data_IF_979596819141
#
_entry.id   IF_979596819141
#
_cell.length_a   1.000
_cell.length_b   1.000
_cell.length_c   1.000
_cell.angle_alpha   90.00
_cell.angle_beta   90.00
_cell.angle_gamma   90.00
#
_symmetry.space_group_name_H-M   'P 1'
#
loop_
_entity.id
_entity.type
_entity.pdbx_description
1 polymer ?
#
# COMPACT_ATOMS: atom_id res chain seq x y z
N UNK A 1 7.57 0.82 -13.08
CA UNK A 1 6.30 0.82 -14.14
C UNK A 1 4.80 0.65 -14.36
N UNK A 2 4.19 0.99 -15.18
CA UNK A 2 2.79 1.03 -15.65
C UNK A 2 2.22 0.41 -16.54
N UNK A 3 0.82 0.23 -16.92
CA UNK A 3 -0.16 0.24 -17.37
C UNK A 3 -0.92 0.99 -18.12
N UNK A 4 -0.68 0.51 -19.37
CA UNK A 4 -1.14 2.27 -20.36
C UNK A 4 -2.63 0.77 -20.66
N UNK A 5 -3.97 1.68 -20.76
CA UNK A 5 -4.98 1.40 -21.33
C UNK A 5 -4.97 1.13 -22.07
N UNK A 6 -5.12 0.44 -23.53
CA UNK A 6 -5.49 0.74 -25.16
C UNK A 6 -6.68 0.55 -25.60
N UNK A 7 -7.48 -0.31 -25.04
CA UNK A 7 -8.81 -0.24 -25.29
C UNK A 7 -9.86 0.47 -24.66
N UNK A 8 -9.98 1.86 -24.50
CA UNK A 8 -10.71 2.44 -23.20
C UNK A 8 -12.75 2.81 -24.00
N UNK A 9 -12.49 2.49 -25.30
CA UNK A 9 -13.92 2.44 -25.78
C UNK A 9 -14.27 1.29 -25.57
N UNK A 10 -13.73 0.05 -25.80
CA UNK A 10 -14.15 -1.25 -25.90
C UNK A 10 -14.18 -1.60 -24.38
N UNK A 11 -13.46 -1.84 -23.13
CA UNK A 11 -13.76 -1.48 -21.96
C UNK A 11 -14.66 -1.01 -21.33
N UNK A 12 -15.13 0.14 -22.24
CA UNK A 12 -16.43 1.37 -21.90
C UNK A 12 -17.76 0.66 -21.49
N UNK A 13 -17.75 -0.42 -22.39
CA UNK A 13 -18.84 -0.87 -23.60
C UNK A 13 -19.09 -2.92 -22.72
N UNK A 14 -18.21 -3.12 -22.13
CA UNK A 14 -18.14 -4.04 -21.50
C UNK A 14 -16.77 -5.13 -21.77
N UNK A 15 -16.38 -4.69 -22.87
CA UNK A 15 -15.23 -5.59 -23.36
C UNK A 15 -14.20 -5.57 -22.01
N UNK A 16 -12.93 -6.65 -22.23
CA UNK A 16 -12.09 -6.80 -21.19
C UNK A 16 -10.90 -6.02 -21.40
N UNK A 17 -10.53 -5.14 -20.42
CA UNK A 17 -9.59 -4.18 -20.64
C UNK A 17 -7.89 -5.14 -21.39
N UNK A 18 -7.55 -4.38 -22.07
CA UNK A 18 -6.02 -4.41 -22.57
C UNK A 18 -4.98 -3.57 -22.26
N UNK A 19 -3.98 -3.96 -21.86
CA UNK A 19 -2.84 -3.04 -21.02
C UNK A 19 -1.97 -3.53 -22.05
N UNK A 20 -0.61 -2.14 -21.75
CA UNK A 20 0.71 -1.90 -22.29
C UNK A 20 1.65 -1.77 -21.10
N UNK A 21 2.21 -2.40 -20.92
CA UNK A 21 3.22 -2.27 -19.90
C UNK A 21 4.17 -0.83 -20.60
N UNK A 22 4.15 0.17 -19.82
CA UNK A 22 5.42 1.09 -19.71
C UNK A 22 6.61 0.73 -18.73
N UNK A 23 7.60 1.31 -19.06
CA UNK A 23 8.81 1.51 -17.91
C UNK A 23 9.88 0.90 -18.70
N UNK A 24 11.16 0.73 -17.76
CA UNK A 24 11.30 1.27 -15.98
C UNK A 24 11.16 2.60 -15.92
N UNK A 25 10.82 2.93 -15.53
CA UNK A 25 10.35 4.56 -14.64
C UNK A 25 11.19 4.40 -13.42
N UNK A 26 12.82 5.04 -13.61
CA UNK A 26 13.77 4.98 -12.50
C UNK A 26 13.85 5.93 -11.36
N UNK A 27 13.79 5.65 -10.09
CA UNK A 27 13.71 6.78 -9.38
C UNK A 27 14.45 6.42 -8.40
N UNK A 28 15.66 7.23 -7.74
CA UNK A 28 16.83 7.03 -7.10
C UNK A 28 16.01 7.25 -5.34
N UNK A 29 15.45 6.48 -4.56
CA UNK A 29 14.73 6.64 -3.23
C UNK A 29 16.28 7.13 -2.56
N UNK A 30 15.98 8.36 -1.50
CA UNK A 30 17.03 8.62 -0.55
C UNK A 30 16.07 8.49 0.77
N UNK A 31 16.55 7.64 1.67
CA UNK A 31 15.81 7.61 3.24
C UNK A 31 16.74 8.10 4.23
N UNK A 32 16.02 8.96 4.91
CA UNK A 32 16.93 10.17 6.27
C UNK A 32 15.97 9.56 7.26
N UNK A 33 16.74 9.12 8.34
CA UNK A 33 16.27 9.28 9.88
C UNK A 33 16.15 10.59 10.67
N UNK A 34 15.20 11.42 11.08
CA UNK A 34 15.07 12.45 11.79
C UNK A 34 14.40 12.24 12.85
N UNK A 35 14.18 13.24 13.29
CA UNK A 35 13.76 13.08 15.21
C UNK A 35 14.32 12.13 15.82
N UNK A 36 15.62 11.74 16.12
CA UNK A 36 16.10 10.75 16.41
C UNK A 36 16.27 11.10 17.86
N UNK A 37 15.72 9.90 19.05
CA UNK A 37 16.07 10.04 20.26
C UNK A 37 16.60 8.79 20.93
N UNK A 38 17.33 9.08 21.72
CA UNK A 38 17.85 7.64 22.56
C UNK A 38 16.73 7.81 23.60
N UNK A 39 16.75 6.32 24.01
CA UNK A 39 16.24 6.70 25.65
C UNK A 39 17.22 4.96 26.55
N UNK A 40 17.11 5.46 27.71
CA UNK A 40 17.71 4.91 28.63
C UNK A 40 17.79 3.41 28.44
N UNK A 41 15.68 3.27 28.25
CA UNK A 41 15.49 1.83 28.43
C UNK A 41 16.09 0.81 27.32
N UNK A 42 17.10 1.63 25.95
CA UNK A 42 17.46 0.54 25.20
C UNK A 42 16.69 0.92 24.20
N UNK A 43 15.54 1.85 23.63
CA UNK A 43 15.81 2.24 22.32
C UNK A 43 15.33 3.25 21.84
N UNK A 44 15.40 3.55 20.69
CA UNK A 44 15.61 4.82 20.11
C UNK A 44 13.79 4.83 18.90
N UNK A 45 13.65 6.26 18.98
CA UNK A 45 12.90 7.18 18.47
C UNK A 45 13.38 7.52 17.39
N UNK A 46 12.44 7.45 16.15
CA UNK A 46 12.85 8.17 15.15
C UNK A 46 11.90 8.56 14.12
N UNK A 47 11.85 9.44 12.75
CA UNK A 47 11.10 9.42 11.80
C UNK A 47 11.38 9.41 10.30
N UNK A 48 11.05 9.13 9.60
CA UNK A 48 11.57 8.55 8.10
C UNK A 48 11.19 9.27 6.89
N UNK A 49 12.17 10.26 6.40
CA UNK A 49 12.17 10.83 5.71
C UNK A 49 12.11 9.78 4.17
N UNK A 50 11.84 10.04 3.18
CA UNK A 50 11.46 9.12 1.87
C UNK A 50 10.98 10.27 0.93
N UNK A 51 12.91 10.30 0.21
CA UNK A 51 12.77 11.17 -1.46
C UNK A 51 13.20 10.73 -2.36
N UNK A 52 12.40 11.13 -3.20
CA UNK A 52 12.42 10.29 -5.14
C UNK A 52 13.15 10.90 -5.93
N UNK A 53 13.98 11.06 -6.75
CA UNK A 53 14.54 11.96 -7.32
C UNK A 53 14.03 10.64 -9.03
N UNK A 54 13.80 11.73 -10.21
CA UNK A 54 13.70 10.50 -11.12
C UNK A 54 14.89 10.78 -11.40
N UNK A 55 15.34 9.45 -12.34
CA UNK A 55 16.71 9.34 -13.20
C UNK A 55 15.88 9.23 -14.77
N UNK A 56 16.34 9.84 -15.07
CA UNK A 56 15.90 10.06 -16.65
C UNK A 56 16.91 9.04 -17.65
N UNK A 57 18.23 8.86 -17.16
CA UNK A 57 19.11 8.21 -17.51
C UNK A 57 18.83 6.37 -17.34
N UNK A 58 18.64 6.12 -16.13
CA UNK A 58 17.96 4.70 -16.31
C UNK A 58 16.45 4.26 -16.86
N UNK A 59 15.73 5.19 -17.19
CA UNK A 59 14.71 5.08 -17.62
C UNK A 59 14.51 4.71 -19.36
N UNK A 60 13.28 4.07 -19.37
CA UNK A 60 13.21 4.00 -20.72
C UNK A 60 12.11 5.22 -21.24
N UNK A 61 11.83 5.92 -21.00
CA UNK A 61 11.03 7.15 -21.07
C UNK A 61 11.25 7.98 -20.04
N UNK A 62 10.53 9.51 -20.19
CA UNK A 62 10.57 10.44 -19.81
C UNK A 62 9.42 10.67 -18.43
N UNK A 63 9.26 10.80 -17.89
CA UNK A 63 8.14 11.05 -16.65
C UNK A 63 6.67 11.38 -17.00
N UNK A 64 6.83 12.75 -18.05
CA UNK A 64 6.04 13.45 -18.84
C UNK A 64 5.47 12.34 -19.75
N UNK A 65 5.64 11.18 -20.29
CA UNK A 65 4.87 10.46 -20.78
C UNK A 65 3.49 10.39 -20.54
N UNK A 66 2.47 10.25 -20.99
CA UNK A 66 1.06 10.49 -20.94
C UNK A 66 0.42 8.68 -20.81
N UNK A 67 -0.33 8.07 -19.85
CA UNK A 67 -0.64 7.26 -19.66
C UNK A 67 -2.54 7.35 -19.95
N UNK A 68 -2.85 6.26 -20.20
CA UNK A 68 -4.76 6.26 -19.92
C UNK A 68 -4.60 5.07 -18.81
N UNK A 69 -5.05 5.28 -17.63
CA UNK A 69 -5.43 4.57 -16.85
C UNK A 69 -7.00 5.15 -15.95
N UNK A 70 -7.29 3.93 -14.69
CA UNK A 70 -8.60 4.04 -14.31
C UNK A 70 -8.64 5.65 -13.21
N UNK A 71 -9.62 6.17 -13.07
CA UNK A 71 -9.63 7.04 -12.40
C UNK A 71 -9.81 6.97 -11.19
N UNK A 72 -9.11 7.13 -10.24
CA UNK A 72 -9.13 6.49 -8.82
C UNK A 72 -9.85 7.86 -8.38
N UNK A 73 -10.70 8.76 -8.45
CA UNK A 73 -11.27 9.33 -7.47
C UNK A 73 -12.69 9.38 -8.02
N UNK A 74 -12.61 9.02 -9.36
CA UNK A 74 -14.11 8.50 -9.60
C UNK A 74 -14.71 7.00 -9.25
N UNK A 75 -13.85 6.37 -9.18
CA UNK A 75 -14.19 4.86 -9.00
C UNK A 75 -14.15 4.91 -7.24
N UNK A 76 -13.41 5.94 -6.33
CA UNK A 76 -13.52 5.78 -4.96
C UNK A 76 -15.00 6.28 -4.87
N UNK A 77 -15.45 7.66 -5.94
CA UNK A 77 -16.63 8.12 -4.90
C UNK A 77 -17.93 7.53 -5.15
N UNK A 78 -17.63 6.23 -6.32
CA UNK A 78 -18.86 5.18 -7.37
C UNK A 78 -19.41 4.77 -6.31
N UNK A 79 -17.81 4.11 -5.44
CA UNK A 79 -17.92 2.96 -4.48
C UNK A 79 -18.74 3.60 -3.18
N UNK A 80 -18.18 4.85 -3.01
CA UNK A 80 -18.52 5.66 -1.83
C UNK A 80 -20.35 5.76 -2.15
N UNK A 81 -21.04 6.27 -3.57
CA UNK A 81 -21.90 6.02 -3.46
C UNK A 81 -22.99 5.15 -3.08
N UNK A 82 -22.33 3.67 -3.06
CA UNK A 82 -22.82 2.64 -2.79
C UNK A 82 -22.84 2.36 -1.52
N UNK A 83 -22.90 2.80 -0.62
CA UNK A 83 -22.90 2.57 1.09
C UNK A 83 -24.26 3.27 1.29
N UNK A 84 -24.92 2.23 2.61
CA UNK A 84 -26.33 2.13 2.69
C UNK A 84 -26.41 3.62 3.65
N UNK A 85 -25.55 4.07 3.94
CA UNK A 85 -25.86 5.96 5.31
C UNK A 85 -25.35 6.90 4.55
N UNK A 86 -25.02 7.05 3.24
CA UNK A 86 -25.08 8.32 2.83
C UNK A 86 -26.24 9.30 2.58
N UNK A 87 -26.46 10.54 3.13
CA UNK A 87 -27.39 11.60 3.20
C UNK A 87 -27.46 11.70 1.77
N UNK A 88 -28.95 12.38 1.42
CA UNK A 88 -29.06 11.93 -0.08
C UNK A 88 -28.56 13.60 -0.30
N UNK A 89 -28.82 14.98 0.06
CA UNK A 89 -27.68 16.07 -0.63
C UNK A 89 -26.55 15.78 -0.69
N UNK A 90 -25.40 14.88 -0.21
CA UNK A 90 -24.42 14.58 -0.65
C UNK A 90 -23.90 13.66 -1.89
N UNK A 91 -25.26 12.64 -1.46
CA UNK A 91 -25.76 11.70 -3.10
C UNK A 91 -25.71 12.59 -4.19
N UNK A 92 -26.21 13.61 -4.22
CA UNK A 92 -26.67 14.38 -4.92
C UNK A 92 -26.05 15.28 -5.63
N UNK A 93 -25.16 15.92 -4.55
CA UNK A 93 -24.07 16.64 -5.18
C UNK A 93 -22.73 15.78 -5.92
N UNK A 94 -22.56 14.71 -5.24
CA UNK A 94 -21.54 14.12 -5.66
C UNK A 94 -21.88 13.43 -6.93
N UNK A 95 -23.63 12.87 -7.14
CA UNK A 95 -24.04 12.27 -8.68
C UNK A 95 -23.73 13.67 -9.81
N UNK A 96 -24.22 15.07 -9.50
CA UNK A 96 -23.84 16.09 -10.42
C UNK A 96 -22.57 16.33 -10.73
N UNK A 97 -21.54 16.15 -9.70
CA UNK A 97 -20.13 16.02 -10.21
C UNK A 97 -19.40 15.09 -11.01
N UNK A 98 -19.84 13.87 -11.02
CA UNK A 98 -19.59 12.30 -11.42
C UNK A 98 -20.19 12.65 -12.76
N UNK A 99 -21.27 13.15 -13.25
CA UNK A 99 -22.32 13.17 -14.34
C UNK A 99 -21.73 14.80 -15.39
N UNK A 100 -21.01 15.53 -14.99
CA UNK A 100 -20.95 16.44 -15.53
C UNK A 100 -18.92 16.65 -15.93
N UNK A 101 -18.05 16.06 -15.22
CA UNK A 101 -16.54 16.21 -15.43
C UNK A 101 -15.52 15.34 -16.05
N UNK A 102 -15.73 14.10 -15.35
CA UNK A 102 -14.62 12.59 -15.72
C UNK A 102 -15.65 11.54 -15.92
N UNK A 103 -14.69 10.96 -16.54
CA UNK A 103 -15.33 9.69 -16.98
C UNK A 103 -14.32 8.64 -16.50
N UNK A 104 -14.59 7.05 -16.37
CA UNK A 104 -13.62 6.07 -15.52
C UNK A 104 -12.70 6.26 -15.76
N UNK A 105 -11.99 6.70 -17.21
CA UNK A 105 -10.63 6.35 -17.55
C UNK A 105 -9.94 7.95 -17.23
N UNK A 106 -9.17 8.11 -17.07
CA UNK A 106 -8.42 9.58 -17.10
C UNK A 106 -6.70 8.93 -17.76
N UNK A 107 -6.63 10.45 -18.64
CA UNK A 107 -5.29 10.62 -19.05
C UNK A 107 -4.24 11.11 -18.00
N UNK A 108 -3.13 10.90 -17.71
CA UNK A 108 -2.41 11.65 -16.72
C UNK A 108 -1.05 11.41 -17.70
N UNK A 109 0.22 12.33 -16.91
CA UNK A 109 1.43 11.75 -17.00
C UNK A 109 1.94 10.33 -16.22
N UNK A 110 2.73 9.83 -16.35
CA UNK A 110 3.37 8.85 -15.36
C UNK A 110 4.20 9.77 -14.10
N UNK A 111 4.45 11.05 -14.06
CA UNK A 111 4.82 11.96 -12.74
C UNK A 111 3.51 12.29 -12.03
N UNK A 112 2.26 12.75 -13.12
CA UNK A 112 1.43 12.77 -12.14
C UNK A 112 0.21 11.83 -11.69
N UNK A 113 0.39 11.10 -12.37
CA UNK A 113 -0.27 9.29 -11.53
C UNK A 113 0.22 9.08 -10.43
N UNK A 114 2.17 8.78 -10.53
CA UNK A 114 2.81 8.38 -9.10
C UNK A 114 2.52 9.42 -8.20
N UNK A 115 2.91 10.95 -8.35
CA UNK A 115 3.65 11.79 -7.26
C UNK A 115 2.52 12.54 -6.73
N UNK A 116 1.00 12.99 -7.50
CA UNK A 116 -0.03 13.39 -7.94
C UNK A 116 -0.28 14.89 -8.58
N UNK A 117 -1.58 14.95 -8.61
CA UNK A 117 -2.07 16.14 -9.34
C UNK A 117 -3.50 16.66 -8.51
N UNK A 118 -3.61 17.61 -9.25
CA UNK A 118 -5.02 18.44 -9.04
C UNK A 118 -5.61 17.78 -9.46
N UNK A 119 -6.90 17.16 -8.95
CA UNK A 119 -8.02 16.73 -9.28
C UNK A 119 -9.15 17.55 -9.70
N UNK A 120 -9.85 17.06 -10.62
CA UNK A 120 -10.95 18.49 -10.90
C UNK A 120 -12.03 18.37 -10.41
N UNK A 121 -12.55 16.80 -9.85
CA UNK A 121 -13.67 16.25 -8.84
C UNK A 121 -13.21 16.91 -7.89
N UNK A 122 -12.03 16.55 -6.93
CA UNK A 122 -12.08 17.09 -5.51
C UNK A 122 -11.66 18.13 -5.70
N UNK A 123 -11.17 19.01 -6.65
CA UNK A 123 -12.00 20.77 -6.51
C UNK A 123 -12.71 21.44 -6.05
N UNK A 124 -13.88 20.68 -6.70
CA UNK A 124 -15.49 20.80 -6.63
C UNK A 124 -15.90 20.51 -5.47
N UNK A 125 -15.58 19.06 -5.00
CA UNK A 125 -16.18 18.73 -3.82
C UNK A 125 -15.69 19.62 -2.70
N UNK A 126 -14.35 20.14 -2.56
CA UNK A 126 -13.28 20.84 -1.73
C UNK A 126 -14.57 21.99 -1.30
N UNK A 127 -15.03 22.85 -2.37
CA UNK A 127 -15.73 23.90 -2.13
C UNK A 127 -17.38 23.63 -1.64
N UNK A 128 -18.27 22.63 -2.66
CA UNK A 128 -19.61 22.26 -2.35
C UNK A 128 -19.34 21.04 -0.81
N UNK A 129 -18.57 20.21 -0.45
CA UNK A 129 -18.24 19.31 0.61
C UNK A 129 -17.62 19.67 1.52
N UNK A 130 -17.02 20.76 1.62
CA UNK A 130 -15.49 20.52 2.44
C UNK A 130 -15.49 19.73 4.00
N UNK A 131 -16.76 19.34 4.48
CA UNK A 131 -16.86 17.84 5.66
C UNK A 131 -16.15 16.77 5.13
N UNK A 132 -16.52 16.31 3.70
CA UNK A 132 -16.05 15.24 2.98
C UNK A 132 -14.21 15.28 2.46
N UNK A 133 -14.51 16.41 1.93
CA UNK A 133 -13.14 16.49 1.19
C UNK A 133 -12.35 17.89 1.52
N UNK A 134 -11.20 17.18 2.36
CA UNK A 134 -10.61 19.02 2.36
C UNK A 134 -9.32 18.98 1.60
N UNK A 135 -8.95 18.27 0.69
CA UNK A 135 -7.84 18.15 -0.15
C UNK A 135 -8.21 17.94 -1.66
N UNK A 136 -7.33 18.74 -2.90
CA UNK A 136 -7.94 18.25 -4.00
C UNK A 136 -6.37 17.57 -4.73
N UNK A 137 -5.58 17.81 -4.02
CA UNK A 137 -4.51 15.99 -4.61
C UNK A 137 -4.81 15.09 -3.70
N UNK A 138 -4.65 14.26 -5.61
CA UNK A 138 -4.56 12.97 -5.13
C UNK A 138 -3.39 12.35 -5.91
N UNK A 139 -2.88 10.73 -5.22
CA UNK A 139 -1.78 10.55 -5.62
C UNK A 139 -1.75 8.83 -5.76
N UNK A 140 -1.00 8.22 -6.55
CA UNK A 140 -1.63 6.76 -6.44
C UNK A 140 -0.14 6.30 -5.47
N UNK A 141 1.16 6.51 -5.27
CA UNK A 141 2.45 6.04 -4.93
C UNK A 141 2.74 7.01 -3.90
N UNK A 142 2.13 8.66 -4.04
CA UNK A 142 2.70 9.15 -3.25
C UNK A 142 2.38 9.16 -2.05
N UNK A 143 0.55 8.84 -1.75
CA UNK A 143 -0.35 8.72 -0.67
C UNK A 143 -0.07 7.42 0.30
N UNK A 144 1.03 6.56 -0.02
CA UNK A 144 1.25 5.35 0.13
C UNK A 144 2.78 5.74 1.14
N UNK A 145 3.40 6.39 0.57
CA UNK A 145 4.99 6.85 0.90
C UNK A 145 5.13 8.19 1.75
N UNK A 146 4.46 9.05 1.20
CA UNK A 146 4.82 10.32 2.14
C UNK A 146 4.68 10.43 3.45
N UNK A 147 3.30 9.67 3.88
CA UNK A 147 2.78 9.87 5.12
C UNK A 147 4.05 9.67 6.62
N UNK A 148 4.81 8.73 6.11
CA UNK A 148 6.33 7.87 6.63
C UNK A 148 6.88 8.89 7.25
N UNK A 149 6.69 10.67 6.74
CA UNK A 149 7.52 11.53 7.34
C UNK A 149 6.81 12.09 8.62
N UNK A 150 5.57 11.29 9.15
CA UNK A 150 4.93 11.96 10.12
C UNK A 150 4.68 11.22 11.53
N UNK A 151 5.37 9.75 11.28
CA UNK A 151 4.94 8.62 11.59
C UNK A 151 6.07 8.52 12.39
N UNK A 152 5.97 7.73 13.73
CA UNK A 152 7.04 7.98 14.83
C UNK A 152 7.38 6.40 14.83
N UNK A 153 8.46 5.88 14.66
CA UNK A 153 8.85 4.46 14.75
C UNK A 153 9.88 4.27 15.99
N UNK A 154 9.04 3.04 17.01
CA UNK A 154 10.15 3.15 18.26
C UNK A 154 10.90 1.92 18.25
N UNK A 155 12.28 1.62 18.21
CA UNK A 155 12.91 0.29 17.99
C UNK A 155 13.49 -0.07 18.74
N UNK A 156 13.88 -1.17 19.10
CA UNK A 156 14.97 -1.80 19.92
C UNK A 156 16.43 -1.51 19.42
N UNK A 157 17.48 -0.99 20.53
CA UNK A 157 18.84 -0.65 19.82
C UNK A 157 19.46 -2.12 20.16
N UNK A 158 19.37 -2.81 20.53
CA UNK A 158 20.16 -4.18 20.52
C UNK A 158 20.88 -4.39 21.37
N UNK A 159 21.58 -3.12 22.23
CA UNK A 159 22.24 -3.20 23.40
C UNK A 159 21.67 -3.41 24.36
N UNK A 160 22.89 -4.16 25.28
CA UNK A 160 22.16 -4.32 26.85
C UNK A 160 21.90 -5.53 26.76
N UNK A 161 20.64 -5.70 27.95
CA UNK A 161 20.25 -7.25 28.58
C UNK A 161 18.61 -6.96 29.15
N UNK A 162 17.49 -7.87 28.32
CA UNK A 162 16.69 -7.65 28.63
C UNK A 162 15.94 -8.19 30.36
N UNK A 163 14.82 -8.13 30.63
CA UNK A 163 14.77 -8.30 32.39
C UNK A 163 14.79 -9.41 32.49
N UNK A 164 15.15 -10.50 31.75
CA UNK A 164 15.82 -11.92 31.95
C UNK A 164 17.12 -12.09 31.86
N UNK A 165 18.20 -10.90 31.59
CA UNK A 165 19.55 -10.75 31.48
C UNK A 165 20.02 -11.90 30.59
N UNK A 166 18.69 -11.40 29.00
CA UNK A 166 19.03 -12.18 27.88
C UNK A 166 19.82 -10.72 27.03
N UNK A 167 20.70 -11.35 25.90
CA UNK A 167 21.49 -10.26 25.47
C UNK A 167 20.35 -9.92 24.19
N UNK A 168 19.80 -8.57 24.46
CA UNK A 168 19.09 -7.62 23.48
C UNK A 168 19.52 -7.65 21.81
N UNK A 169 20.39 -7.99 21.68
CA UNK A 169 21.02 -8.22 20.07
C UNK A 169 20.15 -8.93 19.54
N UNK A 170 19.09 -9.79 19.39
CA UNK A 170 17.94 -10.38 18.95
C UNK A 170 17.31 -9.80 18.67
N UNK A 171 17.25 -8.73 19.45
CA UNK A 171 16.09 -7.83 18.77
C UNK A 171 16.45 -6.60 18.31
N UNK A 172 17.39 -6.62 17.96
CA UNK A 172 17.99 -5.25 16.96
C UNK A 172 16.92 -4.56 16.12
N UNK A 173 16.45 -3.37 15.96
CA UNK A 173 15.60 -3.05 14.90
C UNK A 173 14.35 -3.26 14.60
N UNK A 174 13.97 -4.01 15.93
CA UNK A 174 12.50 -4.78 16.27
C UNK A 174 11.83 -3.82 16.56
N UNK A 175 10.75 -3.36 15.59
CA UNK A 175 9.32 -2.36 16.25
C UNK A 175 9.27 -2.61 17.39
N UNK A 176 9.10 -1.74 18.52
CA UNK A 176 8.23 -1.68 19.75
C UNK A 176 6.70 -0.97 19.74
N UNK A 177 6.87 -0.06 18.90
CA UNK A 177 5.66 0.88 18.76
C UNK A 177 6.08 1.32 17.59
N UNK A 178 4.93 1.64 17.08
CA UNK A 178 4.28 2.84 15.35
C UNK A 178 3.47 3.54 16.41
N UNK A 179 3.41 4.60 15.73
CA UNK A 179 2.76 5.83 16.32
C UNK A 179 2.25 5.73 17.75
N UNK A 180 3.42 5.43 18.56
CA UNK A 180 2.71 5.47 20.04
C UNK A 180 1.90 4.12 20.15
N UNK A 181 1.53 3.20 19.70
CA UNK A 181 1.15 2.20 19.33
C UNK A 181 1.86 0.62 19.34
N UNK A 182 1.39 -0.28 19.90
CA UNK A 182 1.81 -1.33 19.88
C UNK A 182 1.41 -2.25 19.10
N UNK A 183 0.11 -1.96 18.16
CA UNK A 183 -0.48 -2.74 17.76
C UNK A 183 -1.06 -1.74 16.99
N UNK A 184 -1.68 -2.30 15.34
CA UNK A 184 -2.60 -1.26 14.75
C UNK A 184 -4.18 -1.81 14.89
N UNK A 185 -5.08 -0.41 14.25
CA UNK A 185 -6.20 -0.71 15.18
C UNK A 185 -7.50 -0.70 13.64
N UNK A 186 -6.78 -0.80 12.64
CA UNK A 186 -7.18 -1.14 11.15
C UNK A 186 -7.95 -2.42 10.63
N UNK A 187 -7.45 -3.29 11.32
CA UNK A 187 -7.38 -4.56 10.60
C UNK A 187 -8.55 -5.42 11.52
N UNK A 188 -9.61 -6.65 11.43
CA UNK A 188 -10.89 -7.12 12.30
C UNK A 188 -10.38 -7.74 13.23
N UNK A 189 -9.30 -8.25 13.47
CA UNK A 189 -8.80 -8.96 14.71
C UNK A 189 -7.24 -8.54 15.48
N UNK A 190 -7.11 -9.58 16.90
CA UNK A 190 -6.31 -8.89 16.65
C UNK A 190 -4.60 -9.43 16.24
N UNK A 191 -4.61 -10.79 15.76
CA UNK A 191 -3.23 -11.40 14.85
C UNK A 191 -3.47 -10.12 14.02
N UNK A 192 -4.06 -9.99 13.15
CA UNK A 192 -4.08 -9.38 11.78
C UNK A 192 -3.54 -7.82 12.23
N UNK A 193 -3.26 -6.92 13.20
CA UNK A 193 -3.36 -5.69 14.37
C UNK A 193 -1.54 -5.77 14.29
N UNK A 194 -0.99 -7.23 14.67
CA UNK A 194 0.09 -7.36 15.72
C UNK A 194 1.30 -6.72 14.55
N UNK A 195 1.98 -5.74 15.36
CA UNK A 195 3.30 -5.24 14.54
C UNK A 195 4.36 -6.31 14.82
N UNK A 196 5.11 -7.52 13.96
CA UNK A 196 5.66 -8.12 14.00
C UNK A 196 7.10 -7.43 13.32
N UNK A 197 8.12 -7.56 14.24
CA UNK A 197 9.18 -7.28 12.99
C UNK A 197 10.40 -6.01 13.04
N UNK A 198 10.86 -5.92 11.92
CA UNK A 198 11.54 -4.69 12.07
C UNK A 198 11.31 -4.06 10.76
N UNK A 199 11.97 -2.61 10.43
CA UNK A 199 11.35 -1.82 9.12
C UNK A 199 12.25 -2.39 7.94
N UNK A 200 13.03 -3.80 7.71
CA UNK A 200 13.44 -3.90 6.58
C UNK A 200 14.75 -3.48 6.87
N UNK A 201 15.07 -2.51 7.24
CA UNK A 201 16.59 -1.89 7.26
C UNK A 201 17.69 -2.74 8.04
N UNK A 202 17.41 -3.42 8.78
CA UNK A 202 17.94 -3.82 9.77
C UNK A 202 17.80 -5.16 10.23
N UNK A 203 18.43 -6.56 10.38
CA UNK A 203 17.74 -7.39 10.60
C UNK A 203 19.09 -7.85 12.21
N UNK A 204 18.14 -8.84 13.08
CA UNK A 204 19.38 -9.27 14.25
C UNK A 204 20.59 -10.36 13.49
N UNK A 205 21.67 -10.28 13.98
CA UNK A 205 22.76 -11.41 13.59
C UNK A 205 22.49 -12.74 13.76
N UNK A 206 23.22 -13.54 13.00
CA UNK A 206 23.32 -15.09 12.47
C UNK A 206 21.65 -15.66 12.48
N UNK A 207 21.57 -14.90 11.33
CA UNK A 207 19.94 -15.45 10.75
C UNK A 207 20.00 -17.00 10.43
N UNK A 208 19.03 -17.70 10.48
CA UNK A 208 19.31 -19.14 10.46
C UNK A 208 18.39 -19.01 9.48
N UNK A 209 18.38 -20.47 8.54
CA UNK A 209 17.68 -20.67 7.68
C UNK A 209 16.18 -21.47 7.85
N UNK A 210 15.78 -21.86 8.91
CA UNK A 210 14.79 -22.54 9.20
C UNK A 210 13.57 -21.27 9.70
N UNK A 211 13.76 -20.04 10.16
CA UNK A 211 13.33 -19.44 10.81
C UNK A 211 12.70 -18.33 10.42
N UNK A 212 11.79 -17.21 10.28
CA UNK A 212 10.67 -17.04 9.53
C UNK A 212 11.17 -15.40 10.00
N UNK A 213 11.58 -14.83 9.43
CA UNK A 213 11.73 -12.96 9.19
C UNK A 213 10.39 -12.38 8.57
N UNK A 214 10.53 -11.39 10.16
CA UNK A 214 8.81 -10.67 9.66
C UNK A 214 9.44 -9.22 9.65
N UNK A 215 8.53 -8.48 9.27
CA UNK A 215 8.54 -7.19 8.67
C UNK A 215 7.69 -6.41 8.93
N UNK A 216 7.38 -5.61 9.48
CA UNK A 216 6.40 -4.45 9.21
C UNK A 216 6.58 -3.40 7.60
N UNK A 217 5.44 -4.24 6.78
CA UNK A 217 5.85 -2.65 5.72
C UNK A 217 4.44 -2.05 5.89
N UNK A 218 5.01 -1.18 6.32
CA UNK A 218 3.94 0.27 6.68
C UNK A 218 3.12 0.91 5.74
N UNK A 219 4.10 0.56 4.04
CA UNK A 219 3.52 0.60 2.69
C UNK A 219 2.38 -0.26 2.42
N UNK A 220 2.14 -1.13 3.12
CA UNK A 220 0.91 -2.22 3.12
C UNK A 220 0.25 -2.78 4.47
N UNK A 221 0.37 -1.59 5.38
CA UNK A 221 -0.05 -1.02 6.74
C UNK A 221 -0.26 -2.88 7.22
N UNK A 222 0.64 -3.48 7.25
CA UNK A 222 0.11 -5.18 8.43
C UNK A 222 1.98 -5.37 8.26
N UNK A 223 2.16 -5.92 9.34
CA UNK A 223 2.92 -6.98 9.27
C UNK A 223 3.33 -8.43 7.83
N UNK A 224 4.63 -8.59 7.16
CA UNK A 224 4.51 -9.49 7.01
C UNK A 224 5.44 -10.86 7.13
N UNK A 225 6.15 -12.03 6.79
CA UNK A 225 6.85 -12.43 7.44
C UNK A 225 7.90 -13.11 5.73
N UNK A 226 8.79 -13.24 5.93
CA UNK A 226 10.01 -14.20 4.54
C UNK A 226 10.65 -15.21 5.10
N UNK A 227 10.57 -15.82 4.00
CA UNK A 227 11.07 -17.42 4.13
C UNK A 227 12.32 -17.94 3.69
N UNK A 228 13.49 -18.46 3.92
CA UNK A 228 14.63 -18.52 3.19
C UNK A 228 14.27 -19.33 1.76
N UNK A 229 14.77 -18.82 0.77
CA UNK A 229 14.76 -19.79 -0.48
C UNK A 229 16.18 -20.24 -0.78
N UNK A 230 17.06 -19.73 -0.78
CA UNK A 230 18.63 -19.82 -1.12
C UNK A 230 19.88 -19.28 -0.87
N UNK A 231 21.09 -19.85 -0.61
CA UNK A 231 22.12 -18.93 -0.26
C UNK A 231 22.51 -18.49 -1.60
N UNK A 232 23.17 -17.11 -1.76
CA UNK A 232 23.55 -16.30 -3.05
C UNK A 232 25.07 -16.17 -2.55
N UNK A 233 25.33 -15.59 -2.93
CA UNK A 233 26.76 -14.74 -3.51
C UNK A 233 26.49 -13.31 -3.91
N UNK A 234 26.76 -12.28 -3.35
CA UNK A 234 27.06 -10.97 -3.70
C UNK A 234 28.01 -10.54 -4.75
N UNK A 235 28.48 -9.32 -5.25
CA UNK A 235 29.02 -9.31 -6.48
C UNK A 235 30.43 -8.85 -5.49
N UNK A 236 30.65 -9.22 -4.28
CA UNK A 236 31.98 -8.94 -3.22
C UNK A 236 32.00 -10.00 -2.67
N UNK A 237 31.63 -11.36 -3.04
CA UNK A 237 31.89 -12.88 -2.53
C UNK A 237 31.16 -13.19 -1.20
N UNK A 238 30.58 -12.11 -0.97
CA UNK A 238 29.84 -12.11 0.23
C UNK A 238 28.85 -13.23 0.44
N UNK A 239 28.26 -14.47 1.05
CA UNK A 239 27.99 -15.75 1.13
C UNK A 239 26.21 -14.62 1.74
N UNK A 240 25.43 -14.63 1.16
CA UNK A 240 24.40 -14.04 1.38
C UNK A 240 22.68 -15.24 1.39
N UNK A 241 21.80 -15.14 2.20
CA UNK A 241 20.66 -15.94 2.21
C UNK A 241 19.61 -15.03 1.91
N UNK A 242 19.31 -15.49 0.69
CA UNK A 242 17.91 -14.89 0.14
C UNK A 242 16.69 -14.98 0.80
N UNK A 243 16.09 -14.75 1.23
CA UNK A 243 14.52 -14.84 1.75
C UNK A 243 13.66 -13.83 0.72
N UNK A 244 12.38 -14.44 0.70
CA UNK A 244 11.19 -14.43 -0.12
C UNK A 244 10.11 -14.20 0.44
N UNK A 245 8.98 -13.52 -0.29
CA UNK A 245 7.96 -13.72 0.43
C UNK A 245 6.66 -14.89 0.00
N UNK A 246 6.26 -15.09 0.98
CA UNK A 246 5.58 -16.37 0.32
C UNK A 246 4.49 -16.33 0.30
N UNK A 247 3.76 -17.00 -0.96
CA UNK A 247 2.37 -16.71 -1.68
C UNK A 247 1.08 -16.83 -0.30
N UNK A 248 1.33 -17.60 0.62
CA UNK A 248 0.53 -17.67 1.68
C UNK A 248 0.14 -16.08 2.19
N UNK A 249 1.31 -15.52 2.08
CA UNK A 249 1.07 -14.01 3.11
C UNK A 249 -0.07 -13.03 2.22
N UNK A 250 -0.68 -13.56 0.85
CA UNK A 250 -1.44 -13.04 0.25
C UNK A 250 -2.74 -14.10 -0.02
N UNK A 251 -2.57 -15.24 0.70
CA UNK A 251 -3.66 -15.94 0.28
C UNK A 251 -5.05 -15.61 0.77
N UNK A 252 -6.38 -16.30 0.51
CA UNK A 252 -7.56 -16.22 1.04
C UNK A 252 -7.34 -17.32 2.02
N UNK A 253 -7.47 -17.24 3.34
CA UNK A 253 -7.20 -18.65 4.36
C UNK A 253 -7.65 -17.87 5.56
N UNK A 254 -8.28 -19.00 6.07
CA UNK A 254 -8.39 -18.32 8.22
C UNK A 254 -6.85 -17.95 8.87
N UNK A 255 -5.68 -17.98 8.52
CA UNK A 255 -4.81 -16.93 8.95
C UNK A 255 -4.92 -15.57 7.98
N UNK A 256 -5.65 -15.02 7.06
CA UNK A 256 -5.71 -13.93 6.52
C UNK A 256 -7.15 -13.04 6.60
N UNK A 257 -8.00 -14.23 7.51
CA UNK A 257 -9.08 -13.59 7.18
C UNK A 257 -9.54 -12.29 8.19
N UNK A 258 -8.33 -12.12 9.22
CA UNK A 258 -8.26 -10.45 9.83
C UNK A 258 -8.13 -9.31 9.13
N UNK A 259 -7.32 -10.03 7.51
CA UNK A 259 -7.10 -9.00 6.73
C UNK A 259 -7.93 -8.31 6.11
N UNK A 260 -9.40 -9.48 5.80
CA UNK A 260 -10.26 -8.83 4.71
C UNK A 260 -11.30 -7.65 5.14
N UNK A 261 -11.56 -7.22 4.20
CA UNK A 261 -12.49 -6.43 4.82
C UNK A 261 -14.19 -6.39 5.34
N UNK A 262 -14.52 -6.51 6.12
CA UNK A 262 -15.74 -6.44 7.01
C UNK A 262 -17.04 -6.01 5.88
N UNK A 263 -17.76 -7.18 5.43
CA UNK A 263 -19.16 -7.06 4.78
C UNK A 263 -20.02 -6.13 5.62
N UNK A 264 -20.26 -4.84 4.68
CA UNK A 264 -21.14 -4.09 5.38
C UNK A 264 -22.77 -4.33 5.14
N UNK A 265 -22.59 -5.41 4.49
CA UNK A 265 -23.98 -5.78 3.79
C UNK A 265 -25.06 -6.80 5.15
N UNK A 266 -26.50 -6.46 5.32
CA UNK A 266 -27.21 -6.61 6.44
C UNK A 266 -27.56 -8.18 6.19
N UNK A 267 -26.69 -9.09 6.13
CA UNK A 267 -26.97 -10.46 5.85
C UNK A 267 -26.22 -11.14 7.19
N UNK A 268 -27.25 -12.10 7.54
CA UNK A 268 -27.26 -12.12 9.43
C UNK A 268 -26.10 -13.67 8.88
N UNK A 269 -25.11 -13.01 7.82
CA UNK A 269 -23.58 -14.15 8.18
C UNK A 269 -22.54 -12.90 7.89
N UNK A 270 -22.12 -12.40 8.87
CA UNK A 270 -20.85 -11.48 8.67
C UNK A 270 -19.76 -12.36 7.99
N UNK A 271 -19.39 -12.64 6.87
CA UNK A 271 -19.11 -13.60 5.83
C UNK A 271 -18.35 -12.39 5.13
N UNK A 272 -16.79 -12.30 6.83
CA UNK A 272 -15.45 -11.87 5.76
C UNK A 272 -15.19 -11.98 4.07
N UNK A 273 -15.44 -11.04 3.23
CA UNK A 273 -15.33 -11.35 1.95
C UNK A 273 -13.76 -11.09 1.61
N UNK A 274 -13.11 -11.98 1.83
CA UNK A 274 -11.48 -12.08 1.10
C UNK A 274 -11.52 -11.88 -0.59
N UNK A 275 -10.50 -11.23 -0.86
CA UNK A 275 -10.48 -11.11 -2.23
C UNK A 275 -9.60 -12.59 -2.60
N UNK A 276 -9.63 -12.80 -4.18
CA UNK A 276 -8.95 -14.23 -4.36
C UNK A 276 -7.77 -14.10 -3.86
N UNK A 277 -7.28 -15.19 -4.09
CA UNK A 277 -5.58 -15.44 -3.66
C UNK A 277 -4.63 -14.25 -4.43
N UNK A 278 -3.44 -13.57 -3.75
CA UNK A 278 -2.60 -12.97 -4.17
C UNK A 278 -3.10 -11.56 -4.54
N UNK A 279 -4.13 -11.23 -4.06
CA UNK A 279 -4.75 -10.04 -3.84
C UNK A 279 -4.93 -9.62 -2.47
N UNK A 280 -4.77 -7.86 -2.24
CA UNK A 280 -4.42 -7.32 -0.84
C UNK A 280 -5.44 -5.91 -1.23
N UNK A 281 -6.22 -5.98 -0.11
CA UNK A 281 -7.17 -4.87 0.28
C UNK A 281 -6.43 -3.65 0.59
N UNK A 282 -5.95 -2.06 0.10
CA UNK A 282 -5.47 -1.43 1.02
C UNK A 282 -6.30 -0.65 1.41
N UNK A 283 -8.11 -0.72 1.06
CA UNK A 283 -8.61 -0.02 1.88
C UNK A 283 -8.86 0.63 3.14
N UNK A 284 -8.19 -0.08 4.27
CA UNK A 284 -8.38 -0.20 5.74
C UNK A 284 -7.12 1.02 5.87
N UNK A 285 -6.10 1.07 5.28
CA UNK A 285 -5.50 2.15 5.82
C UNK A 285 -5.25 3.46 4.59
N UNK A 286 -5.47 3.40 3.08
CA UNK A 286 -5.51 4.64 2.44
C UNK A 286 -6.41 4.93 2.09
N UNK A 287 -6.58 6.54 2.43
CA UNK A 287 -7.65 6.93 2.13
C UNK A 287 -8.03 8.54 1.59
N UNK A 288 -9.11 8.97 1.12
CA UNK A 288 -8.55 10.16 0.92
C UNK A 288 -9.09 11.33 2.01
N UNK A 289 -8.29 12.15 2.12
CA UNK A 289 -8.44 13.44 3.34
C UNK A 289 -9.96 13.52 3.45
N UNK A 290 -10.44 13.77 4.77
CA UNK A 290 -11.87 15.26 4.89
C UNK A 290 -11.25 15.21 6.35
N UNK A 291 -12.46 16.38 6.49
CA UNK A 291 -12.20 17.25 8.10
C UNK A 291 -13.17 16.03 9.00
N UNK A 292 -13.69 15.55 8.44
CA UNK A 292 -14.75 14.67 9.30
C UNK A 292 -15.16 13.31 9.25
N UNK A 293 -14.57 12.53 7.95
CA UNK A 293 -15.11 11.39 7.65
C UNK A 293 -13.23 10.95 5.80
N UNK A 294 -13.28 9.74 6.67
CA UNK A 294 -11.95 8.96 5.84
C UNK A 294 -13.14 8.28 4.26
N UNK A 295 -12.82 8.79 3.28
CA UNK A 295 -13.50 7.43 1.72
C UNK A 295 -12.33 6.53 2.03
N UNK A 296 -12.24 5.06 1.84
CA UNK A 296 -11.50 4.07 1.70
C UNK A 296 -11.06 4.38 0.48
N UNK A 297 -9.87 4.77 -0.13
CA UNK A 297 -9.60 4.38 -1.84
C UNK A 297 -9.87 2.85 -2.04
N UNK A 298 -10.15 2.31 -3.38
CA UNK A 298 -10.78 1.36 -3.65
C UNK A 298 -9.01 0.37 -4.13
N UNK A 299 -7.74 0.74 -3.29
CA UNK A 299 -6.43 0.53 -3.84
C UNK A 299 -6.36 -1.28 -3.53
N UNK A 300 -6.00 -2.13 -4.49
CA UNK A 300 -5.47 -3.24 -4.39
C UNK A 300 -4.28 -3.69 -4.46
N UNK A 301 -3.30 -4.17 -3.63
CA UNK A 301 -1.64 -4.97 -3.51
C UNK A 301 -1.77 -6.53 -4.37
N UNK A 302 -1.25 -6.44 -5.47
CA UNK A 302 -0.94 -7.90 -5.74
C UNK A 302 0.69 -7.55 -6.08
N UNK A 303 1.33 -9.11 -6.45
CA UNK A 303 2.42 -9.12 -6.62
C UNK A 303 2.65 -8.52 -8.74
N UNK A 304 3.86 -8.28 -9.09
CA UNK A 304 3.69 -7.56 -10.25
C UNK A 304 2.87 -9.00 -11.45
N UNK A 305 1.73 -8.41 -12.47
CA UNK A 305 1.14 -9.08 -13.39
C UNK A 305 0.46 -10.15 -12.78
N UNK A 306 -0.26 -10.00 -11.48
CA UNK A 306 -0.74 -10.83 -10.30
C UNK A 306 -0.43 -12.10 -10.56
N UNK A 307 0.68 -12.13 -10.20
CA UNK A 307 2.13 -13.65 -10.09
C UNK A 307 1.36 -14.12 -8.45
N UNK A 308 0.99 -15.41 -8.75
CA UNK A 308 0.71 -16.01 -7.71
C UNK A 308 -0.87 -16.21 -7.20
N UNK A 309 -1.13 -15.05 -7.85
CA UNK A 309 -2.71 -15.05 -7.92
C UNK A 309 -4.00 -16.04 -8.55
N UNK A 310 -4.83 -15.75 -8.02
CA UNK A 310 -5.90 -16.54 -8.40
C UNK A 310 -6.17 -16.56 -10.38
N UNK A 311 -6.69 -17.40 -11.04
CA UNK A 311 -6.30 -17.58 -12.47
C UNK A 311 -7.41 -16.52 -13.25
N UNK A 312 -8.65 -16.67 -12.52
CA UNK A 312 -9.57 -15.18 -12.76
C UNK A 312 -9.17 -13.93 -12.84
N UNK A 313 -8.59 -13.65 -11.48
CA UNK A 313 -7.34 -12.58 -11.28
C UNK A 313 -6.38 -12.64 -12.86
N UNK A 314 -6.06 -13.17 -13.35
CA UNK A 314 -4.52 -13.19 -14.70
C UNK A 314 -5.39 -12.84 -15.69
N UNK A 315 -6.23 -14.43 -16.36
CA UNK A 315 -7.38 -13.44 -17.26
C UNK A 315 -7.87 -12.51 -17.24
N UNK A 316 -8.56 -12.02 -16.29
CA UNK A 316 -9.33 -10.46 -16.15
C UNK A 316 -8.87 -9.68 -17.23
N UNK A 317 -7.43 -9.45 -17.04
CA UNK A 317 -6.86 -8.53 -18.63
C UNK A 317 -6.01 -8.88 -19.41
N UNK A 318 -5.74 -8.31 -20.38
CA UNK A 318 -4.89 -8.98 -21.37
C UNK A 318 -3.85 -8.51 -21.31
N UNK A 319 -2.76 -8.44 -21.78
CA UNK A 319 -1.33 -8.14 -21.59
C UNK A 319 -0.72 -8.15 -20.65
N UNK A 320 -0.82 -8.52 -19.69
CA UNK A 320 -0.14 -9.69 -18.37
C UNK A 320 0.51 -10.67 -18.50
N UNK A 321 1.70 -10.79 -17.87
CA UNK A 321 2.63 -11.58 -18.14
C UNK A 321 3.58 -12.30 -16.62
N UNK A 322 2.54 -13.29 -15.85
CA UNK A 322 3.33 -13.47 -14.64
C UNK A 322 4.60 -14.07 -14.57
N UNK A 323 5.72 -14.09 -14.21
CA UNK A 323 7.08 -14.88 -14.49
C UNK A 323 7.55 -14.47 -13.11
#
# INVERSE_FOLDING_TARGET
YVFDLVNEKDFLNGGKPRVIQRGPFVYKEQRTKTDIRLYPNGTISYRELRNYTFDRTKSSDDETLRINTINVVYMTLVNYLQMINIPSSIRTIIGLVLSSIEKPIMQRTVKEYLWGYEDPILNILKKQLPQLVSNDQVSVFASVVNEAQYETILINNGVGFDINHTERIDNVGKIERFNFSTNLSIWSNKYANMINGTDSTIWHPDARKDELIYTFMNDICRSVYLKFNQTRQNSFDISTYQYTLPNDVFANSSDNEGFCLNSSTNDKIQQLKCLPNGLFSLSSCIHLSGSTFAIPLPIIASNPHFLAADRSVQDAIIGLMPD
#
